data_IF_126276847846
#
_entry.id   IF_126276847846
#
_cell.length_a   1.000
_cell.length_b   1.000
_cell.length_c   1.000
_cell.angle_alpha   90.00
_cell.angle_beta   90.00
_cell.angle_gamma   90.00
#
_symmetry.space_group_name_H-M   'P 1'
#
loop_
_entity.id
_entity.type
_entity.pdbx_description
1 polymer ?
#
# COMPACT_ATOMS: atom_id res chain seq x y z
N UNK A 1 -0.36 -19.45 2.30
CA UNK A 1 -0.87 -18.53 1.81
C UNK A 1 -0.01 -17.99 1.81
N UNK A 2 0.63 -17.11 0.71
CA UNK A 2 1.92 -15.97 0.54
C UNK A 2 1.56 -14.92 1.17
N UNK A 3 3.16 -14.34 1.41
CA UNK A 3 2.78 -13.01 2.05
C UNK A 3 2.25 -12.12 1.51
N UNK A 4 2.04 -11.61 0.16
CA UNK A 4 1.08 -11.02 -0.30
C UNK A 4 -0.74 -11.11 -0.15
N UNK A 5 -0.82 -12.09 -0.20
CA UNK A 5 -2.34 -12.84 -0.19
C UNK A 5 -3.03 -12.16 1.45
N UNK A 6 -1.79 -12.52 2.33
CA UNK A 6 -2.28 -12.42 3.63
C UNK A 6 -2.23 -10.57 3.96
N UNK A 7 -1.48 -9.72 3.05
CA UNK A 7 -1.90 -9.02 3.77
C UNK A 7 -2.78 -8.11 2.94
N UNK A 8 -2.87 -8.27 1.48
CA UNK A 8 -4.05 -7.96 1.03
C UNK A 8 -5.65 -8.39 1.51
N UNK A 9 -5.92 -9.57 2.14
CA UNK A 9 -6.31 -9.88 2.82
C UNK A 9 -6.78 -9.12 4.35
N UNK A 10 -5.60 -9.03 4.99
CA UNK A 10 -5.57 -8.14 6.14
C UNK A 10 -6.25 -6.47 5.51
N UNK A 11 -5.51 -6.10 4.38
CA UNK A 11 -6.28 -4.56 4.14
C UNK A 11 -7.58 -4.41 3.53
N UNK A 12 -7.79 -5.84 3.27
CA UNK A 12 -9.73 -5.56 2.81
C UNK A 12 -10.93 -5.44 4.02
N UNK A 13 -10.09 -5.56 5.22
CA UNK A 13 -10.81 -5.07 6.59
C UNK A 13 -10.76 -3.50 6.80
N UNK A 14 -9.82 -2.59 6.14
CA UNK A 14 -9.56 -1.72 6.10
C UNK A 14 -11.06 -0.54 6.11
N UNK A 15 -11.53 -0.17 7.48
CA UNK A 15 -12.41 0.96 7.56
C UNK A 15 -12.00 2.01 7.76
N UNK A 16 -12.31 2.76 6.74
CA UNK A 16 -11.85 4.75 6.66
C UNK A 16 -13.23 5.28 6.66
N UNK A 17 -13.33 6.87 7.03
CA UNK A 17 -14.26 7.91 6.78
C UNK A 17 -14.35 8.01 5.62
N UNK A 18 -15.40 9.10 5.36
CA UNK A 18 -15.44 9.48 3.89
C UNK A 18 -14.32 10.51 3.35
N UNK A 19 -13.52 10.83 4.30
CA UNK A 19 -12.46 12.04 4.32
C UNK A 19 -11.63 11.84 5.10
N UNK A 20 -10.48 10.89 5.29
CA UNK A 20 -9.47 10.96 6.06
C UNK A 20 -8.25 11.51 6.04
N UNK A 21 -7.69 12.06 7.18
CA UNK A 21 -6.42 12.17 7.01
C UNK A 21 -5.14 11.68 6.66
N UNK A 22 -4.48 11.64 5.87
CA UNK A 22 -3.28 10.52 5.98
C UNK A 22 -2.91 9.57 6.82
N UNK A 23 -2.76 10.83 8.34
CA UNK A 23 -2.21 9.63 9.25
C UNK A 23 -3.90 8.71 9.64
N UNK A 24 -4.53 9.10 9.21
CA UNK A 24 -5.75 8.07 9.86
C UNK A 24 -5.94 6.56 8.96
N UNK A 25 -5.26 6.99 7.45
CA UNK A 25 -5.28 6.04 6.47
C UNK A 25 -4.21 4.73 6.94
N UNK A 26 -3.01 5.41 7.67
CA UNK A 26 -1.56 5.05 8.19
C UNK A 26 -2.09 3.97 9.28
N UNK A 27 -2.90 5.00 10.29
CA UNK A 27 -2.97 4.16 11.29
C UNK A 27 -4.26 3.26 11.02
N UNK A 28 -5.08 2.96 10.36
CA UNK A 28 -6.23 2.05 9.77
C UNK A 28 -5.24 0.93 9.32
N UNK A 29 -4.13 1.10 8.72
CA UNK A 29 -3.12 0.06 7.48
C UNK A 29 -2.62 -0.41 9.07
N UNK A 30 -1.66 0.12 9.86
CA UNK A 30 -1.16 -0.82 10.84
C UNK A 30 -1.85 -0.98 11.75
N UNK A 31 -3.34 -0.88 12.18
CA UNK A 31 -4.14 -2.19 12.99
C UNK A 31 -4.56 -2.85 12.32
N UNK A 32 -4.76 -3.05 10.84
CA UNK A 32 -5.05 -3.93 9.84
C UNK A 32 -3.96 -5.48 10.43
N UNK A 33 -3.24 -4.76 9.73
CA UNK A 33 -1.95 -5.43 9.77
C UNK A 33 -1.65 -6.16 11.60
N UNK A 34 -1.28 -5.60 12.18
CA UNK A 34 -1.36 -5.97 13.71
C UNK A 34 -2.49 -7.15 14.22
N UNK A 35 -3.76 -6.83 13.61
CA UNK A 35 -4.94 -7.45 13.97
C UNK A 35 -4.58 -8.87 13.14
N UNK A 36 -4.39 -9.21 12.07
CA UNK A 36 -3.80 -10.38 11.77
C UNK A 36 -2.37 -10.82 11.65
N UNK A 37 -1.69 -10.22 12.56
CA UNK A 37 -0.65 -10.84 12.82
C UNK A 37 1.05 -10.64 11.85
N UNK A 38 0.46 -9.71 11.41
CA UNK A 38 1.71 -9.10 10.30
C UNK A 38 2.38 -8.52 10.69
N UNK A 39 3.91 -8.99 10.90
CA UNK A 39 5.31 -7.78 11.50
C UNK A 39 5.47 -6.71 10.53
N UNK A 40 5.48 -5.53 10.69
CA UNK A 40 6.13 -4.43 9.79
C UNK A 40 7.06 -3.30 10.44
N UNK A 41 7.10 -2.70 9.18
CA UNK A 41 8.00 -1.88 9.62
C UNK A 41 7.24 -0.19 9.01
N UNK A 42 7.44 0.48 9.85
CA UNK A 42 6.38 1.80 9.57
C UNK A 42 7.28 2.72 8.79
N UNK A 43 7.58 3.80 7.98
CA UNK A 43 8.31 4.38 7.87
C UNK A 43 9.90 3.84 7.22
N UNK A 44 10.04 2.61 6.47
CA UNK A 44 10.93 2.29 6.50
C UNK A 44 12.19 2.47 5.45
N UNK A 45 13.20 2.89 5.95
CA UNK A 45 14.40 3.55 4.85
C UNK A 45 14.74 2.38 4.29
N UNK A 46 14.34 2.77 2.86
CA UNK A 46 15.17 1.80 1.79
C UNK A 46 16.50 2.18 1.28
N UNK A 47 16.42 3.71 0.90
CA UNK A 47 17.11 4.36 0.05
C UNK A 47 17.70 5.49 0.64
N UNK A 48 18.55 6.22 0.49
CA UNK A 48 18.95 7.22 1.63
C UNK A 48 18.23 8.38 1.07
N UNK A 49 17.20 9.14 1.99
CA UNK A 49 16.56 9.98 1.79
C UNK A 49 14.86 9.64 1.27
N UNK A 50 15.17 8.08 1.56
CA UNK A 50 13.53 7.97 0.88
C UNK A 50 13.05 6.60 1.46
N UNK A 51 11.93 6.65 2.23
CA UNK A 51 10.97 5.86 3.04
C UNK A 51 9.83 5.35 2.28
N UNK A 52 9.82 4.18 2.38
CA UNK A 52 8.34 3.59 1.92
C UNK A 52 7.70 3.40 3.42
N UNK A 53 5.97 3.71 2.86
CA UNK A 53 5.86 3.70 4.29
C UNK A 53 5.08 2.67 5.48
N UNK A 54 5.04 1.19 4.49
CA UNK A 54 5.63 0.54 5.09
C UNK A 54 6.26 -1.17 4.79
N UNK A 55 7.09 -1.72 5.34
CA UNK A 55 7.87 -2.80 5.25
C UNK A 55 7.11 -4.19 5.71
N UNK A 56 6.38 -4.91 4.99
CA UNK A 56 6.18 -6.26 5.81
C UNK A 56 6.95 -7.38 5.18
N UNK A 57 8.15 -7.08 5.94
CA UNK A 57 9.08 -8.68 5.17
C UNK A 57 9.60 -8.07 3.93
N UNK A 58 9.32 -8.88 2.75
CA UNK A 58 9.84 -8.35 1.46
C UNK A 58 8.77 -7.77 0.21
N UNK A 59 7.33 -7.29 1.19
CA UNK A 59 6.25 -6.55 0.51
C UNK A 59 6.19 -5.05 1.02
N UNK A 60 6.58 -4.58 0.02
CA UNK A 60 5.93 -2.97 0.34
C UNK A 60 4.92 -2.83 0.17
N UNK A 61 4.10 -1.67 1.38
CA UNK A 61 2.83 -0.92 1.34
C UNK A 61 2.90 0.47 0.93
N UNK A 62 2.72 1.19 0.23
CA UNK A 62 2.15 2.69 -0.09
C UNK A 62 1.16 3.50 -0.03
N UNK A 63 0.67 4.30 0.69
CA UNK A 63 -0.31 5.09 0.70
C UNK A 63 -0.42 6.02 -0.06
N UNK A 64 -1.33 6.55 -0.94
CA UNK A 64 -1.64 7.52 -1.60
C UNK A 64 -3.16 7.86 -1.46
N UNK A 65 -3.38 9.55 -0.26
CA UNK A 65 -4.39 10.39 -0.41
C UNK A 65 -4.41 10.91 -1.45
N UNK A 66 -6.05 11.22 -2.06
CA UNK A 66 -6.06 11.98 -3.29
C UNK A 66 -5.86 11.42 -4.20
N UNK A 67 -5.65 12.05 -5.10
CA UNK A 67 -5.73 11.48 -6.32
C UNK A 67 -3.82 11.68 -7.06
N UNK A 68 -3.47 10.76 -6.96
CA UNK A 68 -1.97 10.57 -6.94
C UNK A 68 -1.96 10.98 -8.65
N UNK A 69 -0.62 11.88 -8.76
CA UNK A 69 0.39 12.05 -10.25
C UNK A 69 0.89 10.79 -10.60
N UNK A 70 -0.22 10.16 -11.46
CA UNK A 70 0.32 8.76 -11.73
C UNK A 70 1.97 8.83 -12.45
N UNK A 71 2.45 9.23 -12.91
CA UNK A 71 3.67 9.25 -13.73
C UNK A 71 4.71 8.96 -12.32
N UNK A 72 4.63 9.88 -11.47
CA UNK A 72 5.70 10.14 -9.97
C UNK A 72 5.04 8.90 -9.18
N UNK A 73 4.01 8.55 -9.40
CA UNK A 73 4.12 7.33 -8.41
C UNK A 73 4.62 5.85 -8.96
N UNK A 74 4.34 6.09 -10.50
CA UNK A 74 5.01 5.02 -11.44
C UNK A 74 6.61 5.25 -11.31
N UNK A 75 7.35 6.13 -10.54
CA UNK A 75 8.71 6.40 -10.89
C UNK A 75 8.78 5.88 -9.58
N UNK A 76 8.15 6.49 -8.72
CA UNK A 76 8.25 6.11 -7.19
C UNK A 76 8.67 4.59 -7.02
N UNK A 77 7.84 4.15 -7.12
CA UNK A 77 7.22 2.74 -6.93
C UNK A 77 8.75 1.93 -7.92
N UNK A 78 9.31 2.25 -9.15
CA UNK A 78 9.93 1.68 -9.75
C UNK A 78 11.30 1.72 -8.87
N UNK A 79 11.58 2.92 -8.18
CA UNK A 79 12.86 2.95 -7.13
C UNK A 79 12.86 1.93 -5.96
N UNK A 80 11.59 1.90 -5.77
CA UNK A 80 11.24 0.76 -4.48
C UNK A 80 11.72 -0.46 -5.57
N UNK A 81 11.12 -0.96 -6.19
CA UNK A 81 11.14 -2.39 -6.70
C UNK A 81 12.59 -2.29 -6.98
N UNK A 82 13.07 -1.89 -7.60
CA UNK A 82 15.10 -1.80 -7.93
C UNK A 82 15.64 -2.45 -7.21
N UNK A 83 15.24 -2.26 -5.77
CA UNK A 83 15.57 -2.77 -4.48
C UNK A 83 15.56 -4.38 -4.62
N UNK A 84 16.48 -4.77 -4.15
CA UNK A 84 16.61 -6.51 -3.85
C UNK A 84 15.88 -6.82 -2.36
N UNK A 85 15.56 -6.07 -1.51
CA UNK A 85 14.83 -6.31 -0.35
C UNK A 85 13.39 -6.48 -0.51
N UNK A 86 12.70 -5.83 -1.87
CA UNK A 86 11.68 -5.96 -2.04
C UNK A 86 11.38 -6.73 -3.56
N UNK A 87 10.19 -7.41 -2.77
CA UNK A 87 9.42 -8.62 -3.78
C UNK A 87 7.90 -8.33 -4.60
N UNK A 88 7.63 -7.28 -3.94
CA UNK A 88 6.03 -6.89 -4.70
C UNK A 88 5.86 -5.66 -3.84
N UNK A 89 4.90 -4.95 -4.15
CA UNK A 89 4.48 -3.76 -3.95
C UNK A 89 2.87 -3.75 -3.70
N UNK A 90 2.39 -3.14 -2.75
CA UNK A 90 1.00 -2.85 -2.58
C UNK A 90 0.32 -1.51 -2.03
N UNK A 91 -0.13 -1.02 -3.31
CA UNK A 91 -0.44 0.73 -3.19
C UNK A 91 -1.73 0.89 -2.71
N UNK A 92 -2.25 1.47 -1.44
CA UNK A 92 -3.50 1.82 -1.11
C UNK A 92 -3.63 2.92 -1.26
N UNK A 93 -4.81 3.34 -2.27
CA UNK A 93 -5.46 4.34 -3.01
C UNK A 93 -6.32 5.18 -3.20
N UNK A 94 -6.75 6.19 -2.16
CA UNK A 94 -7.95 7.13 -1.92
C UNK A 94 -8.95 7.17 -3.30
N UNK A 95 -8.01 7.88 -4.53
CA UNK A 95 -8.64 7.93 -5.28
C UNK A 95 -8.26 6.49 -6.71
N UNK A 96 -8.57 7.13 -7.68
CA UNK A 96 -8.58 5.63 -8.82
C UNK A 96 -7.08 6.16 -9.82
N UNK A 97 -6.23 5.41 -10.18
CA UNK A 97 -5.31 5.71 -10.63
C UNK A 97 -4.16 4.14 -11.27
N UNK A 98 -4.32 4.69 -12.55
CA UNK A 98 -3.88 3.58 -13.08
C UNK A 98 -2.54 2.63 -13.12
N UNK A 99 -2.63 1.90 -12.35
CA UNK A 99 -0.89 1.62 -12.26
C UNK A 99 -0.93 0.07 -13.28
N UNK A 100 0.85 -0.29 -13.55
CA UNK A 100 1.30 -1.52 -14.49
C UNK A 100 0.63 -2.62 -12.95
N UNK A 101 0.86 -3.75 -13.85
CA UNK A 101 0.48 -4.71 -12.95
C UNK A 101 1.72 -4.94 -12.36
N UNK A 102 2.95 -5.50 -12.85
CA UNK A 102 4.13 -5.17 -12.30
C UNK A 102 5.44 -4.52 -12.72
N UNK A 103 6.44 -4.25 -11.97
CA UNK A 103 7.60 -3.28 -12.22
C UNK A 103 8.67 -3.89 -11.95
N UNK A 104 9.73 -3.94 -12.62
CA UNK A 104 11.08 -4.56 -12.73
C UNK A 104 10.76 -5.94 -12.01
N UNK A 105 9.54 -6.52 -13.12
CA UNK A 105 9.31 -8.20 -13.02
C UNK A 105 8.96 -8.05 -11.79
N UNK A 106 8.44 -7.66 -10.89
CA UNK A 106 7.86 -7.88 -9.79
C UNK A 106 6.17 -7.06 -9.47
N UNK A 107 4.81 -7.92 -8.98
CA UNK A 107 4.09 -7.70 -9.00
C UNK A 107 3.55 -6.07 -8.19
N UNK A 108 2.13 -5.11 -8.72
CA UNK A 108 1.99 -4.08 -7.96
C UNK A 108 0.71 -4.90 -7.77
N UNK A 109 -0.38 -4.89 -6.47
CA UNK A 109 -1.31 -4.64 -6.09
C UNK A 109 -1.81 -3.54 -5.75
N UNK A 110 -3.51 -3.20 -6.13
CA UNK A 110 -4.03 -1.88 -5.80
C UNK A 110 -4.82 -2.42 -4.61
N UNK A 111 -5.16 -1.38 -3.64
CA UNK A 111 -6.15 -1.34 -2.49
C UNK A 111 -7.08 -0.26 -3.02
N UNK A 112 -8.49 -0.36 -3.21
CA UNK A 112 -9.01 0.83 -3.55
C UNK A 112 -9.71 1.31 -2.37
N UNK A 113 -9.44 2.53 -1.26
CA UNK A 113 -10.49 3.03 -0.26
C UNK A 113 -11.91 3.09 -0.96
N UNK A 114 -11.62 4.16 -1.90
CA UNK A 114 -13.20 4.43 -2.04
C UNK A 114 -14.10 2.94 -2.62
N UNK A 115 -13.88 2.36 -3.12
CA UNK A 115 -14.40 1.02 -3.32
C UNK A 115 -14.76 0.43 -2.50
N UNK A 116 -13.88 0.12 -1.38
CA UNK A 116 -14.51 -0.41 0.01
C UNK A 116 -15.17 0.29 0.73
N UNK A 117 -15.69 1.75 1.01
CA UNK A 117 -16.43 2.13 1.11
C UNK A 117 -17.80 2.55 0.42
N UNK A 118 -17.54 2.35 -0.84
CA UNK A 118 -19.06 2.46 -1.58
C UNK A 118 -19.43 1.03 -1.39
N UNK A 119 -18.80 0.03 -1.57
CA UNK A 119 -19.36 -1.15 -1.08
C UNK A 119 -20.52 -1.29 -0.12
N UNK A 120 -20.15 -0.15 1.26
CA UNK A 120 -20.50 -0.20 2.47
C UNK A 120 -21.84 0.34 2.22
N UNK A 121 -21.85 1.54 1.28
CA UNK A 121 -23.42 2.02 1.53
C UNK A 121 -24.32 1.52 0.59
N UNK A 122 -24.14 0.46 -0.11
CA UNK A 122 -24.84 -0.65 -0.71
C UNK A 122 -25.47 -1.24 -0.43
#
# INVERSE_FOLDING_TARGET
>A
MNDVQAILSALSALRIGPQPEEYEIHDAVARALDAAGIPYVHECRLLPGRRIDFACGSVGVEVKKGRPDGRRLREQLHRYLEQTQLTAMIVVLQRPCHLPESICGKPVHVVALNRLWGVALH
#
